data_IF_584699070452
#
_entry.id   IF_584699070452
#
_cell.length_a   1.000
_cell.length_b   1.000
_cell.length_c   1.000
_cell.angle_alpha   90.00
_cell.angle_beta   90.00
_cell.angle_gamma   90.00
#
_symmetry.space_group_name_H-M   'P 1'
#
loop_
_entity.id
_entity.type
_entity.pdbx_description
1 polymer ?
#
# COMPACT_ATOMS: atom_id res chain seq x y z
N UNK A 1 0.12 1.79 -8.76
CA UNK A 1 -1.23 2.04 -7.51
C UNK A 1 -1.70 0.56 -6.83
N UNK A 2 -2.59 -0.25 -7.61
CA UNK A 2 -3.19 -1.68 -6.82
C UNK A 2 -1.85 -1.99 -6.13
N UNK A 3 -1.12 -2.24 -6.90
CA UNK A 3 -0.06 -2.95 -5.38
C UNK A 3 -0.02 -2.22 -4.13
N UNK A 4 -0.03 -0.73 -4.35
CA UNK A 4 -0.06 0.44 -3.06
C UNK A 4 -0.70 -0.06 -2.34
N UNK A 5 -2.43 0.26 -3.19
CA UNK A 5 -3.35 0.01 -2.53
C UNK A 5 -3.06 -1.20 -1.67
N UNK A 6 -2.57 -2.52 -1.91
CA UNK A 6 -3.03 -3.50 -1.21
C UNK A 6 -2.01 -3.56 -0.06
N UNK A 7 -0.98 -3.03 -0.17
CA UNK A 7 0.24 -2.72 0.97
C UNK A 7 -0.71 -2.29 2.09
N UNK A 8 -1.26 -0.84 1.69
CA UNK A 8 -1.97 -0.06 2.62
C UNK A 8 -2.81 -0.83 3.56
N UNK A 9 -3.72 -1.82 2.43
CA UNK A 9 -4.92 -2.07 3.06
C UNK A 9 -4.57 -3.28 3.85
N UNK A 10 -3.67 -4.00 3.72
CA UNK A 10 -2.94 -5.32 4.40
C UNK A 10 -2.18 -4.97 5.55
N UNK A 11 -1.27 -3.44 5.85
CA UNK A 11 -1.13 -2.85 6.92
C UNK A 11 -1.95 -1.77 7.90
N UNK A 12 -3.32 -1.84 7.13
CA UNK A 12 -4.15 -1.68 7.83
C UNK A 12 -5.66 -2.39 8.14
N UNK A 13 -4.87 -3.89 8.54
CA UNK A 13 -6.07 -5.34 8.78
C UNK A 13 -7.09 -4.61 7.81
N UNK A 14 -7.59 -4.63 6.54
CA UNK A 14 -8.59 -4.58 5.79
C UNK A 14 -8.88 -5.51 5.88
N UNK A 15 -10.57 -5.56 5.59
CA UNK A 15 -11.08 -7.45 5.91
C UNK A 15 -11.63 -7.71 4.45
N UNK A 16 -11.00 -6.98 3.03
CA UNK A 16 -10.55 -7.62 2.18
C UNK A 16 -9.09 -8.37 1.57
N UNK A 17 -8.13 -8.70 2.56
CA UNK A 17 -7.45 -9.02 2.66
C UNK A 17 -6.75 -10.22 3.95
N UNK A 18 -7.37 -9.43 5.08
CA UNK A 18 -7.31 -10.12 6.15
C UNK A 18 -8.58 -10.89 7.07
N UNK A 19 -8.65 -11.66 7.90
CA UNK A 19 -9.51 -12.37 8.41
C UNK A 19 -9.71 -12.32 9.96
N UNK A 20 -10.37 -11.88 11.00
CA UNK A 20 -10.51 -12.33 12.07
C UNK A 20 -9.69 -13.60 12.66
N UNK A 21 -9.04 -13.65 13.75
CA UNK A 21 -8.23 -14.85 14.40
C UNK A 21 -8.44 -15.27 15.51
N UNK A 22 -9.32 -15.80 16.31
CA UNK A 22 -8.96 -15.54 18.09
C UNK A 22 -7.88 -16.28 18.62
N UNK A 23 -7.06 -16.76 18.08
CA UNK A 23 -5.87 -17.52 17.98
C UNK A 23 -4.81 -16.24 18.17
N UNK A 24 -4.84 -15.37 18.43
CA UNK A 24 -3.69 -14.04 18.29
C UNK A 24 -4.74 -12.88 18.20
N UNK A 25 -4.88 -12.44 20.18
CA UNK A 25 -5.65 -11.18 20.45
C UNK A 25 -5.30 -9.81 19.72
N UNK A 26 -6.00 -8.96 19.38
CA UNK A 26 -5.75 -8.03 18.96
C UNK A 26 -5.19 -7.97 17.02
N UNK A 27 -5.12 -9.13 16.75
CA UNK A 27 -4.58 -9.28 15.27
C UNK A 27 -5.64 -9.81 14.33
N UNK A 28 -5.22 -9.53 12.97
CA UNK A 28 -6.11 -10.08 12.06
C UNK A 28 -5.50 -10.71 10.82
N UNK A 29 -5.46 -12.26 10.60
CA UNK A 29 -4.36 -12.66 10.33
C UNK A 29 -4.84 -12.64 8.41
N UNK A 30 -3.49 -12.45 7.85
CA UNK A 30 -3.47 -12.06 6.16
C UNK A 30 -3.87 -13.15 5.43
N UNK A 31 -4.64 -13.03 4.77
CA UNK A 31 -5.13 -13.90 3.52
C UNK A 31 -5.01 -13.97 2.13
N UNK A 32 -3.96 -12.82 2.01
CA UNK A 32 -3.33 -12.50 0.63
C UNK A 32 -2.05 -13.52 0.48
N UNK A 33 -2.65 -14.52 -0.55
CA UNK A 33 -1.46 -15.72 -0.44
C UNK A 33 -0.09 -15.49 -1.22
N UNK A 34 0.17 -13.95 -1.76
CA UNK A 34 1.54 -13.38 -2.30
C UNK A 34 2.57 -13.47 -1.15
N UNK A 35 1.47 -13.34 0.07
CA UNK A 35 2.49 -13.02 1.68
C UNK A 35 2.38 -14.01 2.33
N UNK A 36 3.44 -14.62 2.40
CA UNK A 36 3.65 -16.06 3.24
C UNK A 36 4.84 -15.99 4.19
N UNK A 37 5.09 -15.02 4.54
CA UNK A 37 6.56 -14.27 5.30
C UNK A 37 6.07 -12.94 5.65
N UNK A 38 6.52 -12.01 6.59
CA UNK A 38 7.06 -10.94 6.42
C UNK A 38 8.12 -10.46 5.57
N UNK A 39 9.08 -11.02 5.03
CA UNK A 39 9.78 -11.02 4.37
C UNK A 39 9.20 -10.80 2.80
N UNK A 40 8.03 -11.51 2.45
CA UNK A 40 7.49 -11.63 1.25
C UNK A 40 6.64 -9.89 1.35
N UNK A 41 6.12 -9.33 2.00
CA UNK A 41 5.40 -8.38 2.17
C UNK A 41 6.41 -7.21 2.22
N UNK A 42 7.89 -7.38 2.85
CA UNK A 42 8.83 -6.27 2.71
C UNK A 42 8.78 -6.28 1.23
N UNK A 43 9.48 -7.19 0.28
CA UNK A 43 9.99 -7.12 -0.60
C UNK A 43 8.75 -6.85 -1.57
N UNK A 44 7.55 -6.67 -1.18
CA UNK A 44 6.47 -6.53 -2.23
C UNK A 44 6.71 -4.96 -1.74
N UNK A 45 6.74 -3.87 -1.16
CA UNK A 45 6.72 -2.56 -0.65
C UNK A 45 8.06 -2.51 -1.23
N UNK A 46 9.28 -2.85 -1.45
CA UNK A 46 10.27 -2.63 -2.10
C UNK A 46 10.05 -2.66 -3.78
N UNK A 47 9.73 -3.68 -4.06
CA UNK A 47 9.30 -3.87 -5.58
C UNK A 47 8.18 -2.55 -6.18
N UNK A 48 7.16 -2.05 -5.12
CA UNK A 48 6.57 -1.31 -5.48
C UNK A 48 6.36 0.40 -5.05
N UNK A 49 7.77 0.78 -3.84
CA UNK A 49 7.41 2.24 -3.43
C UNK A 49 8.99 2.10 -3.17
N UNK A 50 9.45 2.90 -3.53
CA UNK A 50 10.95 3.46 -3.24
C UNK A 50 11.15 5.08 -1.79
N UNK A 51 12.71 5.12 -1.83
CA UNK A 51 12.64 6.44 -1.20
C UNK A 51 11.94 6.25 -0.05
N UNK A 52 11.65 7.53 0.92
CA UNK A 52 10.85 7.90 2.23
C UNK A 52 9.44 7.01 2.45
N UNK A 53 8.86 6.99 1.04
CA UNK A 53 8.03 5.95 1.79
C UNK A 53 8.50 4.28 1.60
N UNK A 54 9.04 3.74 0.99
CA UNK A 54 9.57 2.82 1.03
C UNK A 54 9.99 2.20 2.79
N UNK A 55 10.92 3.57 3.05
CA UNK A 55 11.72 3.05 4.23
C UNK A 55 9.87 3.36 5.48
N UNK A 56 9.59 4.35 5.48
CA UNK A 56 8.01 4.19 6.55
C UNK A 56 7.75 2.92 6.29
N UNK A 57 6.83 2.28 5.05
CA UNK A 57 5.88 1.45 4.81
C UNK A 57 7.22 -0.15 5.42
N UNK A 58 7.97 0.32 5.70
CA UNK A 58 9.11 -1.04 5.72
C UNK A 58 9.20 -1.27 7.61
N UNK A 59 8.92 0.19 8.04
CA UNK A 59 9.00 0.74 9.13
C UNK A 59 7.95 -0.20 10.10
N UNK A 60 6.70 0.48 9.38
CA UNK A 60 5.45 -0.30 9.62
C UNK A 60 5.06 -1.22 10.02
N UNK A 61 5.62 -1.73 8.73
CA UNK A 61 5.78 -3.45 8.99
C UNK A 61 6.43 -4.00 10.23
N UNK A 62 7.29 -3.28 10.56
CA UNK A 62 8.15 -3.96 11.97
C UNK A 62 7.40 -3.82 13.51
N UNK A 63 6.50 -2.91 13.00
CA UNK A 63 5.39 -2.02 14.05
C UNK A 63 4.36 -3.11 14.35
N UNK A 64 3.53 -3.55 13.34
CA UNK A 64 2.41 -3.48 12.64
C UNK A 64 2.37 -5.56 12.50
N UNK A 65 3.25 -6.07 11.83
CA UNK A 65 3.35 -7.43 11.08
C UNK A 65 3.60 -8.39 12.44
N UNK A 66 3.42 -9.81 12.65
CA UNK A 66 4.23 -10.69 13.75
C UNK A 66 3.77 -11.88 12.50
N UNK A 67 4.44 -13.03 12.40
CA UNK A 67 4.45 -14.24 11.70
C UNK A 67 4.25 -15.21 13.63
N UNK A 68 3.24 -16.14 13.42
CA UNK A 68 2.53 -17.22 13.83
C UNK A 68 2.29 -18.22 13.14
N UNK A 69 2.50 -19.53 13.49
CA UNK A 69 1.80 -20.88 13.29
C UNK A 69 2.17 -20.67 11.80
N UNK A 70 3.14 -20.33 11.17
CA UNK A 70 3.17 -19.99 9.52
C UNK A 70 2.22 -19.09 8.67
N UNK A 71 1.80 -18.19 9.50
CA UNK A 71 0.78 -17.50 8.97
C UNK A 71 1.43 -15.94 9.81
N UNK A 72 1.02 -15.01 8.61
CA UNK A 72 1.49 -13.47 9.03
C UNK A 72 0.27 -12.95 9.78
N UNK A 73 0.37 -12.60 10.65
CA UNK A 73 -1.00 -11.86 11.33
C UNK A 73 -0.68 -10.23 11.24
N UNK A 74 -1.86 -8.90 11.14
CA UNK A 74 -1.46 -7.73 11.49
C UNK A 74 -2.45 -7.38 12.46
N UNK A 75 -1.35 -6.21 13.16
CA UNK A 75 -2.47 -5.78 14.41
C UNK A 75 -3.56 -4.90 13.86
N UNK A 76 -4.65 -4.93 14.59
CA UNK A 76 -5.78 -4.01 14.27
C UNK A 76 -5.43 -2.55 14.21
N UNK A 77 -5.56 -1.98 13.08
CA UNK A 77 -5.46 -0.26 13.01
C UNK A 77 -6.60 0.61 13.51
N UNK A 78 -7.82 -0.07 13.23
CA UNK A 78 -9.11 0.49 13.45
C UNK A 78 -8.97 1.86 12.98
N UNK A 79 -8.67 2.29 11.65
CA UNK A 79 -8.36 3.18 11.14
C UNK A 79 -9.16 3.38 9.74
N UNK A 80 -9.65 4.24 8.67
CA UNK A 80 -9.51 4.88 7.80
C UNK A 80 -7.95 5.07 6.71
N UNK A 81 -7.98 3.91 5.77
CA UNK A 81 -7.08 4.52 4.96
C UNK A 81 -7.02 4.73 3.47
N UNK A 82 -5.64 5.12 2.99
CA UNK A 82 -5.66 5.98 1.58
C UNK A 82 -5.91 4.44 0.46
N UNK A 83 -6.75 4.89 -0.35
CA UNK A 83 -6.92 3.81 -1.54
C UNK A 83 -7.11 4.92 -3.12
N UNK A 84 -6.21 4.63 -3.74
CA UNK A 84 -6.38 5.05 -5.32
C UNK A 84 -7.61 4.33 -6.18
N UNK A 85 -8.58 5.28 -6.49
CA UNK A 85 -9.94 4.28 -6.91
C UNK A 85 -8.99 4.69 -8.64
N UNK A 86 -8.95 3.73 -9.06
CA UNK A 86 -8.28 3.38 -10.60
C UNK A 86 -9.41 3.40 -11.70
N UNK A 87 -10.45 2.48 -11.38
CA UNK A 87 -11.52 1.59 -12.16
C UNK A 87 -11.96 3.07 -13.35
N UNK A 88 -11.46 4.10 -13.24
CA UNK A 88 -12.25 5.44 -14.26
C UNK A 88 -10.67 5.55 -14.64
N UNK A 89 -9.61 5.08 -14.40
CA UNK A 89 -8.06 5.47 -15.15
C UNK A 89 -7.61 6.58 -14.06
N UNK A 90 -6.41 6.80 -14.58
CA UNK A 90 -5.79 7.79 -14.15
C UNK A 90 -5.16 8.92 -15.17
N UNK A 91 -4.97 10.49 -15.05
CA UNK A 91 -4.01 10.96 -16.22
C UNK A 91 -2.98 11.17 -15.20
N UNK A 92 -2.18 11.27 -16.46
CA UNK A 92 -0.48 11.69 -16.18
C UNK A 92 -0.32 12.86 -16.54
N UNK A 93 0.40 13.13 -15.59
CA UNK A 93 1.06 14.64 -14.96
C UNK A 93 2.50 14.59 -15.31
N UNK A 94 3.23 15.82 -15.60
CA UNK A 94 5.08 16.54 -15.59
C UNK A 94 5.45 15.10 -16.03
N UNK A 95 5.68 14.43 -17.38
CA UNK A 95 6.32 13.31 -17.59
C UNK A 95 7.83 13.68 -17.66
N UNK A 96 8.74 13.40 -17.46
CA UNK A 96 10.14 12.79 -17.72
C UNK A 96 10.33 11.86 -17.80
N UNK A 97 11.96 11.83 -18.48
CA UNK A 97 12.59 10.28 -18.38
C UNK A 97 12.48 9.58 -17.33
N UNK A 98 12.39 9.89 -16.25
CA UNK A 98 12.99 9.29 -14.71
C UNK A 98 11.84 9.35 -14.03
N UNK A 99 10.59 10.13 -14.22
CA UNK A 99 9.41 10.21 -13.51
C UNK A 99 8.45 10.57 -13.59
N UNK A 100 7.02 10.68 -13.54
CA UNK A 100 5.90 11.06 -13.44
C UNK A 100 5.08 11.41 -12.27
N UNK A 101 3.77 12.02 -12.59
CA UNK A 101 2.94 11.75 -11.82
C UNK A 101 1.68 11.36 -12.76
N UNK A 102 0.67 10.43 -11.89
CA UNK A 102 -0.46 9.86 -11.72
C UNK A 102 -1.53 10.12 -11.08
N UNK A 103 -2.60 11.00 -11.73
CA UNK A 103 -3.39 11.76 -10.38
C UNK A 103 -4.99 10.19 -10.59
N UNK A 104 -5.87 9.69 -10.36
CA UNK A 104 -6.74 9.14 -10.23
C UNK A 104 -7.89 10.16 -11.08
N UNK A 105 -8.93 9.42 -11.83
CA UNK A 105 -9.75 10.07 -12.66
C UNK A 105 -11.03 9.89 -11.73
N UNK A 106 -10.75 9.23 -10.69
CA UNK A 106 -12.10 9.44 -9.53
C UNK A 106 -11.38 9.52 -8.43
N UNK A 107 -12.57 10.14 -7.51
CA UNK A 107 -12.24 10.40 -6.07
C UNK A 107 -12.42 9.34 -5.12
N UNK A 108 -11.78 9.42 -3.78
CA UNK A 108 -12.34 8.56 -2.80
C UNK A 108 -13.02 9.36 -2.05
N UNK A 109 -14.12 9.05 -1.54
CA UNK A 109 -15.25 9.80 -0.87
C UNK A 109 -14.37 10.71 0.56
N UNK A 110 -14.00 9.93 0.91
CA UNK A 110 -13.12 10.42 2.47
C UNK A 110 -11.68 11.10 1.94
N UNK A 111 -11.03 10.75 1.02
CA UNK A 111 -9.76 11.38 0.77
C UNK A 111 -9.37 12.70 -0.43
N UNK A 112 -10.37 12.07 -1.19
CA UNK A 112 -10.90 13.11 -2.78
C UNK A 112 -9.47 12.13 -3.64
N UNK A 113 -8.77 13.10 -4.81
CA UNK A 113 -8.41 12.66 -5.43
C UNK A 113 -7.30 12.11 -5.02
N UNK A 114 -6.34 11.05 -5.51
CA UNK A 114 -5.27 10.42 -5.05
C UNK A 114 -4.30 10.92 -6.29
N UNK A 115 -2.74 11.21 -5.86
CA UNK A 115 -1.70 11.49 -7.07
C UNK A 115 -0.46 10.74 -6.02
N UNK A 116 -0.21 9.81 -6.89
CA UNK A 116 1.13 9.39 -6.92
C UNK A 116 2.46 10.19 -7.46
N UNK A 117 3.40 10.03 -7.20
CA UNK A 117 4.38 10.36 -8.01
C UNK A 117 5.64 9.11 -8.33
N UNK A 118 5.90 9.01 -9.19
CA UNK A 118 6.64 7.78 -9.49
C UNK A 118 8.17 7.99 -9.80
N UNK A 119 9.00 7.23 -9.62
CA UNK A 119 10.72 7.60 -10.32
C UNK A 119 11.18 5.84 -10.93
N UNK A 120 11.80 6.37 -12.09
CA UNK A 120 12.29 4.71 -12.47
C UNK A 120 13.78 4.71 -12.10
N UNK A 121 14.07 3.37 -11.35
CA UNK A 121 14.99 2.82 -10.53
C UNK A 121 14.99 0.93 -10.92
N UNK A 122 16.65 1.10 -11.66
CA UNK A 122 16.32 -0.54 -11.87
C UNK A 122 15.84 -1.10 -12.44
N UNK A 123 14.83 -0.58 -13.89
CA UNK A 123 14.23 -0.85 -15.03
C UNK A 123 12.61 -1.43 -14.31
N UNK A 124 12.53 -0.14 -13.32
CA UNK A 124 11.05 -0.43 -12.96
C UNK A 124 10.85 1.04 -12.19
N UNK A 125 9.41 1.35 -12.47
CA UNK A 125 8.58 2.49 -12.20
C UNK A 125 8.20 1.55 -10.78
N UNK A 126 8.39 3.09 -9.84
CA UNK A 126 8.30 2.66 -8.48
C UNK A 126 7.49 4.01 -7.66
N UNK A 127 6.69 3.87 -7.09
CA UNK A 127 5.46 5.18 -6.31
C UNK A 127 6.80 5.59 -5.01
N UNK A 128 7.58 6.99 -5.20
CA UNK A 128 8.34 7.59 -4.59
C UNK A 128 7.61 7.87 -3.54
N UNK A 129 5.96 9.32 -3.57
CA UNK A 129 5.23 9.78 -2.46
C UNK A 129 3.74 9.63 -3.21
N UNK A 130 2.97 10.02 -2.10
CA UNK A 130 1.85 9.99 -3.04
C UNK A 130 1.04 11.26 -2.03
N UNK A 131 -0.12 11.63 -2.38
CA UNK A 131 -0.82 12.49 -1.60
C UNK A 131 -2.40 12.64 -2.13
N UNK A 132 -3.28 13.09 -1.34
CA UNK A 132 -4.90 12.56 -1.45
C UNK A 132 -5.39 13.89 -0.53
N UNK A 133 -6.83 15.07 -1.97
CA UNK A 133 -7.05 15.71 -1.67
C UNK A 133 -8.07 16.67 -2.99
N UNK A 134 -8.22 17.75 -3.05
CA UNK A 134 -8.80 18.07 -4.11
C UNK A 134 -7.69 19.13 -5.02
N UNK A 135 -7.27 17.77 -5.84
CA UNK A 135 -6.54 17.57 -6.80
C UNK A 135 -6.87 17.93 -8.02
N UNK A 136 -6.83 19.57 -8.67
CA UNK A 136 -7.74 19.93 -9.73
C UNK A 136 -6.63 20.73 -10.57
#
# INVERSE_FOLDING_TARGET
>A
MKDFNAIMAVLNASPQYTTEDSAVEGYAKVTDSRFKSIANVKNFISATCTGLLENNLLRECDNCLIEKDSSIYVKHAYRSFYQFRTEKGVTVTDPAMNYFSAITNEDDDLFGYGKATFSYHEGRWRIKSYEFGDLK
#
